data_IF_364067460884
#
_entry.id   IF_364067460884
#
_cell.length_a   1.000
_cell.length_b   1.000
_cell.length_c   1.000
_cell.angle_alpha   90.00
_cell.angle_beta   90.00
_cell.angle_gamma   90.00
#
_symmetry.space_group_name_H-M   'P 1'
#
loop_
_entity.id
_entity.type
_entity.pdbx_description
1 polymer ?
#
# COMPACT_ATOMS: atom_id res chain seq x y z
N UNK A 1 10.40 -12.17 -0.36
CA UNK A 1 9.55 -11.41 0.04
C UNK A 1 8.63 -12.90 -0.08
N UNK A 2 7.54 -13.00 1.38
CA UNK A 2 6.59 -14.00 1.71
C UNK A 2 5.73 -13.01 1.03
N UNK A 3 4.90 -13.38 -0.03
CA UNK A 3 4.03 -12.92 -0.75
C UNK A 3 2.55 -13.28 0.12
N UNK A 4 2.18 -14.59 0.36
CA UNK A 4 1.70 -14.82 1.47
C UNK A 4 1.16 -14.33 2.61
N UNK A 5 2.36 -13.96 3.45
CA UNK A 5 2.57 -13.31 4.47
C UNK A 5 2.06 -11.94 4.48
N UNK A 6 2.45 -11.08 3.24
CA UNK A 6 1.77 -9.99 2.87
C UNK A 6 0.17 -10.07 2.82
N UNK A 7 -0.10 -10.53 1.92
CA UNK A 7 -1.40 -11.11 1.92
C UNK A 7 -2.50 -11.53 2.94
N UNK A 8 -2.05 -12.09 3.91
CA UNK A 8 -2.58 -12.55 5.34
C UNK A 8 -2.90 -11.29 5.84
N UNK A 9 -1.22 -10.88 6.28
CA UNK A 9 -1.60 -9.58 6.70
C UNK A 9 -2.58 -8.17 6.57
N UNK A 10 -2.51 -7.91 5.18
CA UNK A 10 -3.74 -7.11 4.60
C UNK A 10 -5.01 -7.52 4.96
N UNK A 11 -5.19 -8.73 4.90
CA UNK A 11 -6.57 -9.47 4.96
C UNK A 11 -6.79 -9.57 6.20
N UNK A 12 -6.05 -9.68 7.38
CA UNK A 12 -6.50 -9.02 8.27
C UNK A 12 -6.76 -7.89 8.97
N UNK A 13 -6.04 -6.92 8.42
CA UNK A 13 -6.17 -5.48 8.75
C UNK A 13 -7.30 -4.83 7.88
N UNK A 14 -7.72 -5.68 7.09
CA UNK A 14 -9.05 -4.88 6.37
C UNK A 14 -10.54 -5.68 6.87
N UNK A 15 -10.49 -6.51 7.37
CA UNK A 15 -11.69 -6.86 8.31
C UNK A 15 -12.15 -8.45 8.06
N UNK A 16 -10.90 -9.29 8.89
CA UNK A 16 -11.27 -10.74 8.69
C UNK A 16 -12.57 -11.16 8.98
N UNK A 17 -13.81 -11.59 8.30
CA UNK A 17 -15.31 -12.41 8.58
C UNK A 17 -16.11 -11.26 9.01
N UNK A 18 -16.08 -9.67 8.97
CA UNK A 18 -16.97 -8.80 8.75
C UNK A 18 -17.71 -9.20 7.20
N UNK A 19 -18.91 -9.09 7.60
CA UNK A 19 -20.35 -9.02 6.06
C UNK A 19 -19.96 -7.75 5.23
N UNK A 20 -19.72 -7.68 3.72
CA UNK A 20 -20.32 -6.67 3.27
C UNK A 20 -20.38 -5.40 3.74
N UNK A 21 -19.87 -4.38 3.89
CA UNK A 21 -21.04 -2.88 4.59
C UNK A 21 -20.59 -1.93 3.39
N UNK A 22 -21.80 -1.27 3.72
CA UNK A 22 -21.34 0.16 2.67
C UNK A 22 -21.79 1.34 3.71
N UNK A 23 -19.82 1.91 3.40
CA UNK A 23 -19.74 3.06 3.99
C UNK A 23 -20.15 4.30 3.23
N UNK A 24 -21.49 4.52 3.34
CA UNK A 24 -22.04 5.93 2.98
C UNK A 24 -21.45 7.28 3.12
N UNK A 25 -20.08 7.49 4.02
CA UNK A 25 -19.56 8.09 4.42
C UNK A 25 -17.70 7.98 3.07
N UNK A 26 -17.79 7.04 2.96
CA UNK A 26 -16.49 6.30 2.21
C UNK A 26 -17.13 6.74 0.07
N UNK A 27 -16.00 7.37 -0.51
CA UNK A 27 -16.24 7.00 -2.08
C UNK A 27 -15.88 5.71 -2.61
N UNK A 28 -15.66 4.93 -1.89
CA UNK A 28 -15.16 3.69 -2.02
C UNK A 28 -16.93 2.68 -2.37
N UNK A 29 -18.03 2.80 -1.75
CA UNK A 29 -18.98 2.21 -2.16
C UNK A 29 -18.84 0.78 -1.10
N UNK A 30 -19.68 -0.24 -1.09
CA UNK A 30 -19.57 -1.41 -0.83
C UNK A 30 -18.13 -1.82 -0.85
N UNK A 31 -17.76 -2.60 0.32
CA UNK A 31 -16.25 -3.15 0.54
C UNK A 31 -16.90 -4.44 1.22
N UNK A 32 -15.86 -5.39 0.45
CA UNK A 32 -15.90 -6.71 1.13
C UNK A 32 -13.86 -7.52 1.01
N UNK A 33 -13.76 -7.78 2.58
CA UNK A 33 -12.39 -7.95 2.61
C UNK A 33 -11.07 -6.73 1.96
N UNK A 34 -11.48 -5.56 2.16
CA UNK A 34 -10.97 -4.59 1.54
C UNK A 34 -10.91 -3.89 0.06
N UNK A 35 -11.37 -4.87 -0.65
CA UNK A 35 -12.13 -4.90 -1.82
C UNK A 35 -13.03 -3.91 -2.06
N UNK A 36 -13.14 -3.05 -2.45
CA UNK A 36 -14.28 -1.83 -2.88
C UNK A 36 -14.90 -2.30 -4.03
N UNK A 37 -16.29 -2.21 -4.30
CA UNK A 37 -17.03 -2.54 -5.67
C UNK A 37 -16.59 -1.37 -6.63
N UNK A 38 -16.11 0.02 -5.93
CA UNK A 38 -16.40 1.26 -7.16
C UNK A 38 -14.79 0.83 -7.62
N UNK A 39 -13.41 0.33 -7.20
CA UNK A 39 -12.27 0.36 -7.54
C UNK A 39 -12.22 -1.39 -8.45
N UNK A 40 -13.19 -2.14 -7.91
CA UNK A 40 -12.81 -3.45 -8.65
C UNK A 40 -14.03 -4.31 -8.96
N UNK A 41 -15.52 -3.21 -9.85
CA UNK A 41 -16.80 -3.72 -10.25
C UNK A 41 -16.63 -5.12 -10.88
N UNK A 42 -15.89 -5.32 -11.06
CA UNK A 42 -15.79 -6.77 -12.10
C UNK A 42 -15.84 -7.77 -10.58
N UNK A 43 -15.11 -7.66 -9.72
CA UNK A 43 -15.37 -8.24 -8.56
C UNK A 43 -16.48 -8.78 -7.80
N UNK A 44 -17.14 -7.53 -8.03
CA UNK A 44 -18.56 -7.43 -7.59
C UNK A 44 -20.06 -8.17 -8.32
N UNK A 45 -19.58 -8.71 -9.69
CA UNK A 45 -20.98 -8.77 -10.72
C UNK A 45 -21.23 -10.14 -9.88
N UNK A 46 -20.17 -11.08 -8.99
CA UNK A 46 -21.11 -12.48 -9.18
C UNK A 46 -22.17 -12.32 -7.09
N UNK A 47 -21.87 -11.17 -6.79
CA UNK A 47 -21.90 -11.03 -5.33
C UNK A 47 -20.19 -10.50 -4.96
N UNK A 48 -20.47 -9.61 -3.06
CA UNK A 48 -19.34 -9.41 -2.51
C UNK A 48 -17.89 -10.96 -3.05
N UNK A 49 -17.18 -10.31 -3.25
CA UNK A 49 -15.48 -10.98 -3.33
C UNK A 49 -15.61 -12.17 -1.91
N UNK A 50 -15.01 -13.39 -2.16
CA UNK A 50 -14.63 -14.63 -1.43
C UNK A 50 -13.17 -13.71 -0.71
N UNK A 51 -12.64 -14.29 0.73
CA UNK A 51 -11.44 -14.16 0.84
C UNK A 51 -10.21 -14.64 -0.34
N UNK A 52 -10.15 -15.60 -1.00
CA UNK A 52 -9.67 -16.12 -2.54
C UNK A 52 -9.52 -15.38 -3.30
N UNK A 53 -11.05 -14.49 -3.83
CA UNK A 53 -10.93 -14.06 -4.84
C UNK A 53 -10.42 -12.21 -4.58
N UNK A 54 -10.42 -11.94 -3.15
CA UNK A 54 -9.58 -10.98 -2.50
C UNK A 54 -7.99 -11.02 -2.42
N UNK A 55 -7.72 -12.07 -2.58
CA UNK A 55 -6.37 -12.52 -1.86
C UNK A 55 -5.80 -12.93 -3.72
N UNK A 56 -6.18 -12.79 -4.57
CA UNK A 56 -5.99 -13.01 -5.97
C UNK A 56 -6.03 -11.81 -6.75
N UNK A 57 -6.84 -10.60 -5.86
CA UNK A 57 -6.98 -9.10 -6.64
C UNK A 57 -5.51 -8.63 -5.99
N UNK A 58 -5.45 -8.97 -4.51
CA UNK A 58 -4.22 -8.45 -3.89
C UNK A 58 -3.24 -8.77 -4.49
N UNK A 59 -2.98 -9.98 -4.93
CA UNK A 59 -1.92 -10.33 -5.38
C UNK A 59 -1.36 -9.70 -6.76
N UNK A 60 -2.37 -9.76 -7.62
CA UNK A 60 -2.31 -9.29 -8.97
C UNK A 60 -2.42 -7.73 -9.25
N UNK A 61 -2.94 -7.06 -8.46
CA UNK A 61 -3.16 -5.69 -8.91
C UNK A 61 -2.05 -5.15 -7.75
N UNK A 62 -1.18 -5.26 -6.13
CA UNK A 62 -0.97 -4.53 -5.85
C UNK A 62 0.17 -5.05 -5.05
N UNK A 63 0.34 -6.49 -5.83
CA UNK A 63 1.95 -7.00 -5.11
C UNK A 63 2.77 -7.31 -6.41
N UNK A 64 2.08 -7.54 -7.93
CA UNK A 64 2.78 -8.22 -8.88
C UNK A 64 3.34 -6.82 -9.12
N UNK A 65 2.71 -5.61 -9.46
CA UNK A 65 3.85 -4.60 -9.95
C UNK A 65 5.44 -3.97 -9.17
N UNK A 66 5.75 -4.62 -7.95
CA UNK A 66 6.43 -4.72 -7.24
C UNK A 66 7.76 -6.13 -6.97
N UNK A 67 7.63 -7.11 -8.24
CA UNK A 67 7.76 -8.34 -8.45
C UNK A 67 9.33 -8.30 -8.93
N UNK A 68 9.73 -7.11 -9.45
CA UNK A 68 11.30 -6.68 -10.36
C UNK A 68 12.19 -6.22 -8.68
N UNK A 69 11.47 -5.68 -7.97
CA UNK A 69 12.13 -5.24 -6.57
C UNK A 69 12.81 -6.12 -5.77
N UNK A 70 11.77 -7.65 -5.66
CA UNK A 70 11.98 -8.87 -4.92
C UNK A 70 12.86 -9.11 -5.31
N UNK A 71 13.59 -9.27 -6.37
CA UNK A 71 15.25 -9.71 -7.06
C UNK A 71 16.11 -8.98 -6.38
N UNK A 72 16.35 -7.76 -5.42
CA UNK A 72 17.19 -6.95 -5.06
C UNK A 72 17.19 -7.32 -3.67
N UNK A 73 18.54 -8.09 -3.04
CA UNK A 73 18.94 -7.93 -1.97
C UNK A 73 17.66 -6.87 -0.63
N UNK A 74 17.60 -7.17 0.53
CA UNK A 74 17.07 -6.79 1.34
C UNK A 74 15.74 -5.70 0.97
N UNK A 75 14.90 -5.94 0.26
CA UNK A 75 13.72 -5.08 -0.47
C UNK A 75 12.68 -5.44 0.04
N UNK A 76 12.49 -6.82 1.14
CA UNK A 76 11.77 -7.86 2.13
C UNK A 76 10.27 -6.65 2.54
N UNK A 77 11.12 -5.56 3.48
CA UNK A 77 10.92 -4.90 4.20
C UNK A 77 10.02 -3.39 3.29
N UNK A 78 10.94 -3.21 2.32
CA UNK A 78 10.41 -2.00 1.67
C UNK A 78 9.12 -2.64 0.35
N UNK A 79 9.01 -3.31 0.02
CA UNK A 79 8.27 -4.25 -1.03
C UNK A 79 7.00 -4.26 0.09
N UNK A 80 6.64 -4.21 1.32
CA UNK A 80 6.11 -4.76 2.28
C UNK A 80 5.31 -3.34 2.59
N UNK A 81 6.08 -2.60 2.85
CA UNK A 81 5.66 -0.79 2.80
C UNK A 81 4.93 -0.45 2.12
N UNK A 82 5.33 -0.64 0.36
CA UNK A 82 4.91 -0.38 -0.97
C UNK A 82 3.52 -1.08 -1.16
N UNK A 83 3.61 -2.04 -0.76
CA UNK A 83 2.07 -2.81 -1.27
C UNK A 83 1.18 -2.29 -0.13
N UNK A 84 1.54 -2.04 0.95
CA UNK A 84 0.47 -1.44 1.93
C UNK A 84 -0.06 -0.02 1.40
N UNK A 85 0.98 0.60 1.24
CA UNK A 85 0.73 2.34 0.54
C UNK A 85 0.16 2.18 -0.95
N UNK A 86 0.05 0.83 -1.45
CA UNK A 86 -0.50 0.91 -2.87
C UNK A 86 -2.04 0.65 -2.41
N UNK A 87 -2.48 -0.33 -1.24
CA UNK A 87 -3.49 -0.54 -1.27
C UNK A 87 -4.60 0.35 -0.90
N UNK A 88 -3.68 1.73 -0.35
CA UNK A 88 -4.43 3.07 0.57
C UNK A 88 -4.50 3.82 -0.41
N UNK A 89 -3.08 4.31 -1.56
CA UNK A 89 -3.25 5.14 -2.11
C UNK A 89 -2.77 4.85 -3.96
N UNK A 90 -2.88 3.94 -4.15
CA UNK A 90 -2.65 3.03 -5.27
C UNK A 90 -1.30 2.99 -5.54
N UNK A 91 -1.17 1.90 -6.75
CA UNK A 91 0.23 1.48 -6.77
C UNK A 91 1.04 2.71 -7.26
N UNK A 92 0.67 3.28 -8.84
CA UNK A 92 1.04 4.93 -9.40
C UNK A 92 2.00 5.81 -8.32
N UNK A 93 0.78 6.14 -7.12
CA UNK A 93 1.32 6.84 -5.99
C UNK A 93 2.21 6.38 -5.10
N UNK A 94 2.28 5.18 -4.69
CA UNK A 94 3.49 4.46 -3.98
C UNK A 94 4.53 4.44 -4.73
N UNK A 95 4.79 4.30 -6.34
CA UNK A 95 6.00 4.74 -6.87
C UNK A 95 6.57 5.22 -7.20
N UNK A 96 5.91 6.70 -7.38
CA UNK A 96 6.10 8.12 -7.34
C UNK A 96 6.78 8.74 -6.00
N UNK A 97 5.84 8.00 -5.26
CA UNK A 97 6.73 8.41 -3.52
C UNK A 97 7.78 7.96 -3.37
N UNK A 98 8.19 6.54 -3.70
CA UNK A 98 9.47 5.96 -3.86
C UNK A 98 10.41 6.40 -4.58
N UNK A 99 10.08 7.04 -5.72
CA UNK A 99 11.10 7.58 -6.68
C UNK A 99 11.18 9.15 -6.16
N UNK A 100 10.38 9.67 -5.95
CA UNK A 100 10.61 10.95 -5.24
C UNK A 100 11.67 11.02 -3.77
N UNK A 101 12.03 9.68 -3.10
CA UNK A 101 12.84 9.63 -1.93
C UNK A 101 14.10 9.21 -2.34
N UNK A 102 13.98 8.70 -3.59
CA UNK A 102 14.96 8.40 -4.43
C UNK A 102 15.65 9.30 -5.57
N UNK A 103 15.45 10.81 -5.31
CA UNK A 103 15.38 11.75 -6.11
C UNK A 103 15.59 11.27 -7.61
N UNK A 104 14.56 10.93 -8.35
CA UNK A 104 14.24 10.62 -9.07
C UNK A 104 12.76 11.16 -9.81
N UNK A 105 12.83 10.95 -10.99
CA UNK A 105 11.70 11.64 -11.66
C UNK A 105 10.37 10.82 -11.71
N UNK A 106 9.28 11.12 -11.20
CA UNK A 106 8.22 10.31 -10.74
C UNK A 106 7.48 10.16 -11.58
N UNK A 107 7.57 9.17 -12.70
CA UNK A 107 6.62 8.44 -13.71
C UNK A 107 5.74 7.36 -12.59
N UNK A 108 6.34 7.24 -11.96
CA UNK A 108 4.78 5.72 -11.31
C UNK A 108 5.52 4.90 -11.58
N UNK A 109 6.31 4.19 -12.28
CA UNK A 109 6.85 3.23 -12.66
C UNK A 109 7.75 2.40 -12.44
N UNK A 110 8.11 1.20 -11.93
CA UNK A 110 9.03 0.82 -11.75
C UNK A 110 9.73 0.25 -12.82
N UNK A 111 10.99 1.03 -12.91
CA UNK A 111 11.77 0.69 -14.01
C UNK A 111 13.13 0.77 -14.37
N UNK A 112 14.09 0.75 -15.16
CA UNK A 112 15.47 0.48 -14.62
C UNK A 112 16.02 1.37 -13.83
N UNK A 113 15.69 2.84 -14.12
CA UNK A 113 16.44 3.93 -13.37
C UNK A 113 15.89 3.58 -11.59
N UNK A 114 14.68 2.96 -11.25
CA UNK A 114 14.13 2.74 -9.85
C UNK A 114 15.15 2.02 -9.44
N UNK A 115 15.22 0.39 -10.18
CA UNK A 115 15.81 -0.98 -9.91
C UNK A 115 17.18 -0.61 -9.67
N UNK A 116 17.92 0.62 -10.44
CA UNK A 116 19.48 0.67 -10.64
C UNK A 116 19.26 1.78 -8.92
N UNK A 117 18.75 2.66 -8.80
CA UNK A 117 18.92 3.82 -7.74
C UNK A 117 19.03 2.69 -6.21
N UNK A 118 18.02 1.75 -6.74
CA UNK A 118 17.58 0.76 -5.25
C UNK A 118 18.69 -0.09 -5.23
N UNK A 119 19.91 -0.01 -6.20
CA UNK A 119 20.86 -0.90 -5.98
C UNK A 119 21.89 -0.29 -5.64
N UNK A 120 22.07 0.53 -6.14
CA UNK A 120 22.90 1.87 -5.54
C UNK A 120 22.61 2.47 -4.52
N UNK A 121 21.67 3.06 -3.43
CA UNK A 121 21.47 3.02 -2.02
C UNK A 121 21.07 1.84 -1.53
N UNK A 122 21.20 0.55 -1.80
CA UNK A 122 20.50 -0.20 -0.86
C UNK A 122 19.06 -0.27 -0.80
N UNK A 123 18.20 -1.00 -0.65
CA UNK A 123 16.69 -1.20 -0.29
C UNK A 123 17.17 -1.24 1.32
N UNK A 124 17.65 -0.77 2.05
CA UNK A 124 17.93 -0.65 3.79
C UNK A 124 16.66 -0.10 4.57
N UNK A 125 17.13 -0.27 5.66
CA UNK A 125 16.54 0.63 6.56
C UNK A 125 15.72 2.07 6.20
N UNK A 126 16.84 2.57 6.40
CA UNK A 126 16.96 4.41 5.94
C UNK A 126 16.16 4.58 4.20
N UNK A 127 15.84 3.83 4.00
CA UNK A 127 15.08 3.90 2.45
C UNK A 127 14.02 4.00 3.30
N UNK A 128 13.22 2.60 3.92
CA UNK A 128 11.79 2.74 4.56
C UNK A 128 11.62 3.44 5.46
N UNK A 129 12.64 4.37 6.31
CA UNK A 129 12.15 5.20 7.70
C UNK A 129 11.78 6.61 6.53
N UNK A 130 12.66 6.71 5.70
CA UNK A 130 12.30 7.87 4.56
C UNK A 130 10.71 8.26 3.86
N UNK A 131 10.31 6.33 3.52
CA UNK A 131 9.78 6.22 3.16
C UNK A 131 8.32 6.28 3.78
N UNK A 132 7.89 5.58 5.00
CA UNK A 132 7.53 5.85 6.09
C UNK A 132 7.14 7.08 6.80
N UNK A 133 7.80 8.14 6.86
CA UNK A 133 8.13 9.79 6.90
C UNK A 133 7.42 10.40 5.68
N UNK A 134 7.73 9.75 4.66
CA UNK A 134 7.23 10.80 3.67
C UNK A 134 5.38 10.27 3.39
N UNK A 135 4.98 9.47 3.58
CA UNK A 135 3.90 8.64 3.78
C UNK A 135 3.21 9.49 5.07
N UNK A 136 3.91 9.69 6.18
CA UNK A 136 2.98 10.69 6.66
C UNK A 136 2.85 12.13 7.11
N UNK A 137 3.91 12.64 6.34
CA UNK A 137 3.63 13.87 5.83
C UNK A 137 2.31 14.08 4.79
N UNK A 138 2.70 13.07 3.69
CA UNK A 138 1.29 12.94 2.76
C UNK A 138 0.29 13.15 3.92
N UNK A 139 -0.18 11.97 4.35
CA UNK A 139 -1.43 12.02 4.75
C UNK A 139 -1.66 13.19 6.11
N UNK A 140 -0.64 13.87 6.36
CA UNK A 140 -1.06 15.19 7.19
C UNK A 140 -1.41 16.29 6.58
N UNK A 141 -0.70 16.12 5.13
CA UNK A 141 -1.65 17.50 4.07
C UNK A 141 -2.62 17.07 3.35
N UNK A 142 -2.93 16.11 3.26
CA UNK A 142 -4.41 15.22 2.77
C UNK A 142 -5.53 15.69 3.96
N UNK A 143 -5.33 15.37 4.92
CA UNK A 143 -6.26 15.49 5.93
C UNK A 143 -6.43 17.19 6.03
N UNK A 144 -4.99 18.38 6.10
CA UNK A 144 -5.33 19.52 6.24
C UNK A 144 -6.38 20.31 4.84
N UNK A 145 -6.29 19.75 3.70
CA UNK A 145 -7.08 19.77 2.43
C UNK A 145 -8.14 19.31 2.40
N UNK A 146 -8.61 18.38 3.79
CA UNK A 146 -9.88 17.22 3.57
C UNK A 146 -10.26 16.97 5.47
N UNK A 147 -10.78 18.47 6.02
CA UNK A 147 -11.03 18.11 7.10
C UNK A 147 -11.96 17.31 7.91
N UNK A 148 -12.76 16.86 7.37
CA UNK A 148 -13.40 15.85 6.88
C UNK A 148 -12.76 14.26 7.55
N UNK A 149 -11.28 13.83 6.99
CA UNK A 149 -11.00 12.82 7.18
C UNK A 149 -10.08 12.74 8.54
N UNK A 150 -10.22 13.90 9.08
CA UNK A 150 -9.37 13.92 10.54
C UNK A 150 -9.51 13.11 11.81
N UNK A 151 -10.91 12.38 11.77
CA UNK A 151 -11.44 11.38 12.77
C UNK A 151 -10.07 10.25 11.99
N UNK A 152 -9.64 9.72 11.03
CA UNK A 152 -9.07 8.99 10.54
C UNK A 152 -7.66 8.55 10.81
N UNK A 153 -7.03 10.01 10.77
CA UNK A 153 -5.82 10.52 11.15
C UNK A 153 -4.75 9.57 12.17
N UNK A 154 -5.62 9.45 13.07
CA UNK A 154 -4.53 8.54 13.98
C UNK A 154 -4.26 7.11 13.44
N UNK A 155 -5.78 6.81 13.28
CA UNK A 155 -5.79 5.54 12.67
C UNK A 155 -4.54 5.26 11.54
N UNK A 156 -4.40 5.94 10.55
CA UNK A 156 -3.62 5.86 9.50
C UNK A 156 -2.29 6.45 9.86
N UNK A 157 -2.09 7.34 10.55
CA UNK A 157 -0.56 7.68 11.29
C UNK A 157 -0.29 6.67 12.07
N UNK A 158 -0.87 6.07 12.83
CA UNK A 158 -0.51 4.46 13.62
C UNK A 158 -0.14 3.01 12.77
N UNK A 159 -0.96 3.25 11.82
CA UNK A 159 -0.72 1.75 10.45
C UNK A 159 0.54 2.23 10.12
N UNK A 160 1.06 3.56 9.53
CA UNK A 160 1.84 4.01 8.80
C UNK A 160 3.42 4.03 9.32
N UNK A 161 3.12 4.06 10.66
CA UNK A 161 4.22 4.03 11.63
C UNK A 161 4.74 2.78 12.07
N UNK A 162 3.99 1.47 11.80
CA UNK A 162 3.92 0.58 12.66
C UNK A 162 5.05 -0.14 11.69
N UNK A 163 5.59 0.46 10.37
CA UNK A 163 6.31 -0.25 9.30
C UNK A 163 8.09 0.23 9.86
N UNK A 164 7.89 1.10 11.16
CA UNK A 164 9.03 1.78 11.21
C UNK A 164 10.08 0.86 11.79
N UNK A 165 11.81 0.47 11.60
CA UNK A 165 12.46 -0.64 11.91
C UNK A 165 12.26 -0.04 13.54
N UNK A 166 12.58 -1.21 14.48
CA UNK A 166 12.45 -1.36 15.16
C UNK A 166 14.18 -0.52 15.82
N UNK A 167 14.11 0.28 16.59
CA UNK A 167 15.80 0.70 16.99
C UNK A 167 16.08 -0.54 17.67
N UNK A 168 17.20 -0.84 17.55
CA UNK A 168 17.98 -1.76 18.48
C UNK A 168 19.03 -1.18 19.24
#
# INVERSE_FOLDING_TARGET
VNTNQIIDDLLTREGQGKPPYLNTHDAGGRTSWGISERAHPEAWRPGPPTREQAAAIYRRVYIAPFFALAKIPSTDRLVTVLVDDAVMSGVSSAVKRLQFILGLEMDGIIGPKTIQALKWFGANDIIVQRYVVERAVRISRLVQQRPSDLPFLTGWITRILSFLPEVK
#
